data_IF_602163289474
#
_entry.id   IF_602163289474
#
_cell.length_a   1.000
_cell.length_b   1.000
_cell.length_c   1.000
_cell.angle_alpha   90.00
_cell.angle_beta   90.00
_cell.angle_gamma   90.00
#
_symmetry.space_group_name_H-M   'P 1'
#
loop_
_entity.id
_entity.type
_entity.pdbx_description
1 polymer ?
#
# COMPACT_ATOMS: atom_id res chain seq x y z
N UNK A 1 -65.76 -18.83 20.76
CA UNK A 1 -64.84 -18.37 19.75
C UNK A 1 -64.03 -16.75 20.41
N UNK A 2 -64.86 -16.35 19.61
CA UNK A 2 -64.51 -14.74 19.51
C UNK A 2 -63.72 -13.62 20.94
N UNK A 3 -64.03 -14.65 22.16
CA UNK A 3 -63.03 -13.87 23.40
C UNK A 3 -61.75 -14.62 23.76
N UNK A 4 -61.88 -15.70 23.28
CA UNK A 4 -60.21 -16.40 23.11
C UNK A 4 -59.25 -16.07 21.89
N UNK A 5 -60.06 -15.44 20.74
CA UNK A 5 -59.37 -15.24 20.03
C UNK A 5 -58.39 -13.83 19.95
N UNK A 6 -58.85 -13.15 20.75
CA UNK A 6 -58.37 -11.67 21.21
C UNK A 6 -57.39 -12.20 22.21
N UNK A 7 -57.17 -13.03 23.04
CA UNK A 7 -55.84 -13.96 24.03
C UNK A 7 -54.97 -14.62 22.86
N UNK A 8 -55.27 -15.06 21.69
CA UNK A 8 -54.45 -16.10 21.07
C UNK A 8 -53.61 -14.50 20.30
N UNK A 9 -54.30 -14.26 19.86
CA UNK A 9 -53.70 -12.71 18.97
C UNK A 9 -52.73 -12.08 19.95
N UNK A 10 -52.72 -11.83 21.41
CA UNK A 10 -52.11 -11.11 22.02
C UNK A 10 -50.57 -12.41 22.71
N UNK A 11 -51.28 -13.06 22.77
CA UNK A 11 -50.05 -14.40 23.04
C UNK A 11 -49.07 -14.62 21.93
N UNK A 12 -49.70 -14.62 20.88
CA UNK A 12 -49.10 -14.77 19.40
C UNK A 12 -47.76 -13.61 19.25
N UNK A 13 -48.47 -12.25 19.63
CA UNK A 13 -47.76 -10.72 19.25
C UNK A 13 -46.59 -10.85 20.49
N UNK A 14 -46.78 -11.44 21.42
CA UNK A 14 -45.91 -11.40 22.26
C UNK A 14 -44.71 -12.30 22.30
N UNK A 15 -45.15 -13.57 21.91
CA UNK A 15 -44.22 -14.41 21.08
C UNK A 15 -43.44 -14.22 19.93
N UNK A 16 -43.78 -13.21 18.89
CA UNK A 16 -43.25 -12.81 17.49
C UNK A 16 -42.41 -11.71 18.33
N UNK A 17 -42.29 -10.91 19.41
CA UNK A 17 -41.93 -9.96 19.84
C UNK A 17 -40.58 -10.62 20.66
N UNK A 18 -40.91 -11.19 21.48
CA UNK A 18 -39.99 -12.01 22.07
C UNK A 18 -38.59 -12.62 21.17
N UNK A 19 -39.41 -13.38 20.09
CA UNK A 19 -38.44 -14.08 18.92
C UNK A 19 -37.57 -13.36 18.10
N UNK A 20 -38.32 -11.81 18.16
CA UNK A 20 -37.43 -10.52 17.29
C UNK A 20 -36.58 -9.99 17.95
N UNK A 21 -36.64 -9.86 19.29
CA UNK A 21 -35.95 -9.48 20.56
C UNK A 21 -34.52 -9.51 20.21
N UNK A 22 -34.87 -11.51 20.49
CA UNK A 22 -33.76 -12.40 20.75
C UNK A 22 -33.24 -12.78 19.46
N UNK A 23 -34.00 -12.40 18.16
CA UNK A 23 -33.10 -12.78 17.49
C UNK A 23 -32.02 -11.34 16.82
N UNK A 24 -32.45 -10.19 17.44
CA UNK A 24 -31.87 -8.73 17.17
C UNK A 24 -30.76 -8.73 18.05
N UNK A 25 -31.48 -9.41 19.22
CA UNK A 25 -29.99 -9.24 20.39
C UNK A 25 -28.66 -10.45 19.64
N UNK A 26 -29.39 -11.93 19.88
CA UNK A 26 -28.20 -12.25 19.25
C UNK A 26 -27.43 -11.90 17.96
N UNK A 27 -27.81 -11.17 16.94
CA UNK A 27 -27.52 -10.80 15.97
C UNK A 27 -26.09 -9.51 16.34
N UNK A 28 -26.75 -8.38 17.54
CA UNK A 28 -25.59 -7.83 17.68
C UNK A 28 -24.72 -8.31 18.46
N UNK A 29 -25.15 -9.49 19.45
CA UNK A 29 -23.73 -10.32 19.80
C UNK A 29 -23.10 -10.74 18.88
N UNK A 30 -23.28 -11.69 17.94
CA UNK A 30 -22.49 -12.20 16.84
C UNK A 30 -21.69 -11.12 16.26
N UNK A 31 -22.66 -9.72 15.74
CA UNK A 31 -21.66 -8.90 15.48
C UNK A 31 -20.28 -8.50 15.92
N UNK A 32 -20.84 -8.01 17.47
CA UNK A 32 -20.06 -7.83 18.49
C UNK A 32 -18.95 -8.45 18.63
N UNK A 33 -18.85 -10.20 18.43
CA UNK A 33 -18.00 -11.21 18.38
C UNK A 33 -17.02 -11.12 17.67
N UNK A 34 -17.82 -10.91 16.46
CA UNK A 34 -17.10 -10.78 14.74
C UNK A 34 -15.83 -9.80 14.92
N UNK A 35 -16.49 -8.51 15.28
CA UNK A 35 -15.76 -7.20 15.62
C UNK A 35 -14.29 -7.48 16.81
N UNK A 36 -14.82 -8.11 17.92
CA UNK A 36 -13.69 -8.61 18.26
C UNK A 36 -12.57 -8.78 17.97
N UNK A 37 -12.94 -10.20 17.50
CA UNK A 37 -12.11 -11.30 16.63
C UNK A 37 -11.15 -10.86 15.62
N UNK A 38 -11.94 -9.83 15.02
CA UNK A 38 -11.00 -8.98 14.44
C UNK A 38 -9.95 -8.21 14.83
N UNK A 39 -10.77 -8.01 15.67
CA UNK A 39 -9.37 -6.46 16.67
C UNK A 39 -8.67 -7.45 16.99
N UNK A 40 -8.74 -8.61 17.77
CA UNK A 40 -7.95 -9.34 17.75
C UNK A 40 -6.64 -9.82 16.73
N UNK A 41 -6.97 -10.30 15.75
CA UNK A 41 -6.44 -10.70 14.75
C UNK A 41 -5.32 -9.21 14.34
N UNK A 42 -6.35 -8.22 14.29
CA UNK A 42 -4.81 -7.42 13.90
C UNK A 42 -4.04 -6.71 15.11
N UNK A 43 -4.55 -6.62 16.30
CA UNK A 43 -3.58 -6.80 17.35
C UNK A 43 -2.35 -7.50 17.37
N UNK A 44 -2.28 -8.93 17.26
CA UNK A 44 -1.77 -10.03 17.06
C UNK A 44 -0.35 -9.96 15.92
N UNK A 45 -1.23 -9.52 15.09
CA UNK A 45 -0.20 -8.66 13.70
C UNK A 45 0.36 -7.81 14.25
N UNK A 46 -0.29 -6.63 14.21
CA UNK A 46 0.60 -5.23 15.46
C UNK A 46 1.98 -5.38 16.08
N UNK A 47 1.74 -6.84 16.87
CA UNK A 47 2.57 -7.41 17.75
C UNK A 47 3.88 -7.89 16.98
N UNK A 48 3.57 -8.19 16.18
CA UNK A 48 4.69 -9.15 15.59
C UNK A 48 5.62 -8.00 14.58
N UNK A 49 4.72 -7.32 13.63
CA UNK A 49 4.94 -6.79 12.47
C UNK A 49 6.08 -5.78 12.89
N UNK A 50 6.36 -5.49 14.24
CA UNK A 50 7.56 -4.64 14.90
C UNK A 50 8.27 -5.50 14.37
N UNK A 51 8.77 -6.32 14.84
CA UNK A 51 9.83 -7.14 14.42
C UNK A 51 10.24 -7.41 12.79
N UNK A 52 9.39 -7.39 12.67
CA UNK A 52 9.24 -7.63 10.27
C UNK A 52 9.81 -6.46 10.15
N UNK A 53 9.33 -5.17 10.77
CA UNK A 53 9.37 -3.97 10.18
C UNK A 53 11.30 -3.52 10.50
N UNK A 54 11.61 -3.79 11.69
CA UNK A 54 12.76 -3.29 11.96
C UNK A 54 14.22 -4.23 11.64
N UNK A 55 13.95 -5.38 11.09
CA UNK A 55 14.86 -6.34 11.05
C UNK A 55 16.21 -5.66 10.06
N UNK A 56 17.22 -5.42 10.33
CA UNK A 56 18.15 -5.00 9.12
C UNK A 56 18.38 -5.88 8.16
N UNK A 57 18.88 -7.03 8.74
CA UNK A 57 19.22 -8.33 8.07
C UNK A 57 18.15 -8.78 6.80
N UNK A 58 18.34 -8.21 5.05
CA UNK A 58 17.22 -8.60 4.19
C UNK A 58 17.29 -9.82 3.85
N UNK A 59 17.89 -10.93 4.42
CA UNK A 59 18.05 -12.13 3.78
C UNK A 59 17.37 -12.88 4.79
N UNK A 60 17.35 -12.71 6.30
CA UNK A 60 16.73 -13.05 7.31
C UNK A 60 14.88 -12.59 7.12
N UNK A 61 14.85 -11.34 6.94
CA UNK A 61 13.13 -10.27 6.46
C UNK A 61 12.60 -11.26 5.60
N UNK A 62 13.19 -11.65 4.02
CA UNK A 62 12.74 -12.04 3.09
C UNK A 62 12.65 -13.45 3.25
N UNK A 63 13.15 -14.78 4.23
CA UNK A 63 12.54 -16.21 4.36
C UNK A 63 11.64 -16.12 5.40
N UNK A 64 11.78 -14.68 6.50
CA UNK A 64 10.34 -14.72 7.68
C UNK A 64 8.69 -14.30 6.87
N UNK A 65 8.96 -13.54 5.62
CA UNK A 65 8.17 -12.80 5.02
C UNK A 65 6.86 -13.82 5.22
N UNK A 66 7.17 -15.04 4.23
CA UNK A 66 6.04 -16.32 3.57
C UNK A 66 5.34 -16.72 5.26
N UNK A 67 6.54 -17.45 5.96
CA UNK A 67 5.74 -17.98 7.23
C UNK A 67 5.11 -16.73 8.13
N UNK A 68 5.22 -15.76 8.26
CA UNK A 68 4.82 -14.58 8.72
C UNK A 68 3.18 -14.20 8.45
N UNK A 69 3.12 -13.95 6.81
CA UNK A 69 1.59 -13.74 5.87
C UNK A 69 1.37 -14.87 6.42
N UNK A 70 1.24 -16.15 5.68
CA UNK A 70 1.01 -17.52 5.97
C UNK A 70 0.15 -17.95 7.52
N UNK A 71 1.27 -16.93 8.35
CA UNK A 71 0.31 -17.02 10.36
C UNK A 71 -1.10 -16.32 10.25
N UNK A 72 -0.76 -14.71 9.24
CA UNK A 72 -1.86 -13.75 9.69
C UNK A 72 -2.89 -14.81 8.83
N UNK A 73 -3.07 -15.46 7.45
CA UNK A 73 -3.90 -15.46 6.50
C UNK A 73 -4.68 -16.70 7.14
N UNK A 74 -3.93 -17.72 8.24
CA UNK A 74 -4.55 -19.08 8.81
C UNK A 74 -5.90 -18.33 9.58
N UNK A 75 -5.46 -16.86 10.48
CA UNK A 75 -6.20 -16.46 11.27
C UNK A 75 -7.38 -15.71 10.87
N UNK A 76 -7.15 -15.36 9.11
CA UNK A 76 -8.26 -14.43 8.77
C UNK A 76 -9.41 -15.67 8.01
N UNK A 77 -8.81 -16.46 7.63
CA UNK A 77 -9.66 -17.78 7.19
C UNK A 77 -10.33 -18.12 7.63
N UNK A 78 -9.79 -18.37 9.43
CA UNK A 78 -10.40 -19.24 10.61
C UNK A 78 -11.60 -17.85 11.00
N UNK A 79 -11.38 -16.82 10.97
CA UNK A 79 -12.37 -15.91 11.39
C UNK A 79 -13.36 -15.94 10.13
N UNK A 80 -13.22 -15.83 9.14
CA UNK A 80 -14.01 -15.56 8.05
C UNK A 80 -14.90 -17.23 8.02
N UNK A 81 -14.34 -18.52 7.68
CA UNK A 81 -15.66 -19.51 8.19
C UNK A 81 -15.72 -19.21 9.41
N UNK A 82 -15.64 -19.04 10.95
CA UNK A 82 -16.24 -18.88 11.86
C UNK A 82 -18.11 -18.04 11.92
N UNK A 83 -17.45 -16.42 11.24
CA UNK A 83 -18.48 -15.60 10.64
C UNK A 83 -19.02 -15.88 9.84
N UNK A 84 -18.95 -16.63 8.68
CA UNK A 84 -19.15 -17.07 7.57
C UNK A 84 -19.32 -15.51 6.55
N UNK A 85 -18.32 -15.12 6.64
CA UNK A 85 -17.86 -13.60 5.61
C UNK A 85 -16.77 -14.29 4.27
N UNK A 86 -17.15 -13.13 3.73
CA UNK A 86 -16.71 -13.00 2.73
C UNK A 86 -15.36 -13.45 2.45
N UNK A 87 -15.33 -14.94 1.64
CA UNK A 87 -13.52 -15.63 1.68
C UNK A 87 -13.24 -15.29 -0.13
N UNK A 88 -14.07 -14.64 -0.45
CA UNK A 88 -13.44 -13.92 -1.88
C UNK A 88 -12.53 -12.34 -1.91
N UNK A 89 -13.40 -11.57 -0.84
CA UNK A 89 -12.61 -10.35 -0.48
C UNK A 89 -13.02 -9.26 -1.70
N UNK A 90 -14.17 -9.83 -2.19
CA UNK A 90 -14.75 -8.44 -3.32
C UNK A 90 -16.32 -8.12 -2.59
N UNK A 91 -15.77 -8.26 -1.64
CA UNK A 91 -17.31 -6.70 -0.36
C UNK A 91 -16.82 -5.37 -1.04
N UNK A 92 -16.17 -5.04 -1.78
CA UNK A 92 -15.81 -3.33 -2.05
C UNK A 92 -16.60 -3.46 -3.79
N UNK A 93 -16.45 -4.54 -4.30
CA UNK A 93 -16.90 -4.31 -5.45
C UNK A 93 -18.60 -4.54 -5.66
N UNK A 94 -18.91 -5.47 -4.38
CA UNK A 94 -20.38 -5.89 -4.27
C UNK A 94 -20.95 -4.34 -4.01
N UNK A 95 -19.81 -3.19 -2.73
CA UNK A 95 -20.64 -2.50 -2.57
C UNK A 95 -20.63 -1.07 -3.83
N UNK A 96 -19.86 -1.17 -4.55
CA UNK A 96 -19.27 -0.19 -5.48
C UNK A 96 -20.87 -0.86 -6.90
N UNK A 97 -21.13 -1.99 -6.80
CA UNK A 97 -21.89 -2.29 -7.93
C UNK A 97 -23.64 -1.90 -7.46
N UNK A 98 -23.85 -2.25 -5.93
CA UNK A 98 -25.22 -1.98 -5.46
C UNK A 98 -25.52 -0.35 -5.77
N UNK A 99 -24.03 0.73 -5.08
CA UNK A 99 -24.22 2.23 -5.55
C UNK A 99 -24.30 2.47 -6.85
N UNK A 100 -23.88 2.31 -7.85
CA UNK A 100 -24.52 1.87 -9.65
C UNK A 100 -25.81 1.79 -9.41
N UNK A 101 -26.62 0.76 -9.03
CA UNK A 101 -27.68 0.09 -9.04
C UNK A 101 -29.01 1.44 -8.35
N UNK A 102 -28.16 1.87 -7.40
CA UNK A 102 -28.65 3.41 -6.61
C UNK A 102 -29.06 4.40 -7.52
N UNK A 103 -28.54 4.29 -8.65
CA UNK A 103 -28.50 5.69 -9.27
C UNK A 103 -27.56 6.78 -8.75
N UNK A 104 -26.73 6.13 -8.41
CA UNK A 104 -25.65 7.42 -7.50
C UNK A 104 -24.15 7.51 -8.81
N UNK A 105 -24.89 8.55 -9.46
CA UNK A 105 -23.13 8.87 -10.36
C UNK A 105 -22.28 8.65 -9.63
N UNK A 106 -21.23 7.92 -10.28
CA UNK A 106 -19.61 8.33 -9.79
C UNK A 106 -19.09 8.23 -10.70
N UNK A 107 -18.15 9.47 -10.95
CA UNK A 107 -17.40 10.39 -12.28
C UNK A 107 -16.24 9.33 -11.85
N UNK A 108 -15.55 8.57 -10.73
CA UNK A 108 -14.46 8.24 -10.07
C UNK A 108 -14.25 6.55 -10.27
N UNK A 109 -15.89 5.97 -10.67
CA UNK A 109 -15.52 4.59 -10.30
C UNK A 109 -14.05 3.34 -11.14
N UNK A 110 -13.68 3.86 -12.57
CA UNK A 110 -12.95 3.97 -12.69
C UNK A 110 -11.77 3.92 -12.17
N UNK A 111 -11.20 4.73 -11.45
CA UNK A 111 -10.25 5.41 -10.77
C UNK A 111 -10.80 4.04 -9.61
N UNK A 112 -11.62 3.91 -8.33
CA UNK A 112 -11.63 3.41 -7.42
C UNK A 112 -11.35 2.13 -7.95
N UNK A 113 -12.23 1.29 -9.20
CA UNK A 113 -11.73 0.16 -9.58
C UNK A 113 -10.29 -0.12 -9.44
N UNK A 114 -9.32 0.52 -10.39
CA UNK A 114 -8.07 0.43 -10.10
C UNK A 114 -7.17 0.37 -9.13
N UNK A 115 -7.63 1.42 -8.42
CA UNK A 115 -7.17 1.18 -7.29
C UNK A 115 -7.41 -0.34 -5.76
N UNK A 116 -8.38 -0.68 -6.25
CA UNK A 116 -8.96 -2.06 -5.57
C UNK A 116 -8.20 -2.96 -6.32
N UNK A 117 -8.03 -2.97 -7.45
CA UNK A 117 -7.32 -4.19 -8.24
C UNK A 117 -5.60 -4.26 -7.97
N UNK A 118 -5.19 -2.57 -7.67
CA UNK A 118 -4.29 -2.84 -7.46
C UNK A 118 -3.83 -3.55 -5.76
N UNK A 119 -4.59 -3.08 -5.01
CA UNK A 119 -4.68 -3.32 -3.25
C UNK A 119 -4.82 -5.02 -3.55
N UNK A 120 -6.04 -5.17 -3.95
CA UNK A 120 -6.05 -6.84 -4.32
C UNK A 120 -5.04 -7.71 -4.96
N UNK A 121 -4.27 -7.32 -6.09
CA UNK A 121 -3.30 -7.85 -6.18
C UNK A 121 -1.83 -7.97 -5.15
N UNK A 122 -2.25 -6.95 -4.42
CA UNK A 122 -0.83 -6.94 -3.88
C UNK A 122 -1.08 -7.85 -2.23
N UNK A 123 -2.11 -7.40 -2.03
CA UNK A 123 -2.96 -8.65 -1.01
C UNK A 123 -2.81 -10.17 -1.35
N UNK A 124 -3.35 -9.87 -2.95
CA UNK A 124 -3.59 -11.77 -3.38
C UNK A 124 -1.96 -12.56 -3.43
N UNK A 125 -1.04 -11.68 -3.42
CA UNK A 125 0.79 -12.08 -2.82
C UNK A 125 1.13 -11.95 -1.86
N UNK A 126 0.34 -11.40 -0.77
CA UNK A 126 1.33 -11.69 0.25
C UNK A 126 0.30 -12.97 0.78
N UNK A 127 -0.91 -13.26 0.55
CA UNK A 127 -1.74 -14.07 1.08
C UNK A 127 -1.51 -15.86 0.44
N UNK A 128 -1.14 -15.42 -0.94
CA UNK A 128 -0.34 -16.67 -1.47
C UNK A 128 1.34 -17.09 -1.24
N UNK A 129 1.75 -16.15 -0.76
CA UNK A 129 3.52 -16.31 -0.81
C UNK A 129 4.16 -16.19 -1.31
N UNK A 130 3.63 -15.42 -2.64
CA UNK A 130 4.55 -14.97 -3.96
C UNK A 130 5.24 -13.43 -3.57
N UNK A 131 4.82 -12.76 -2.09
CA UNK A 131 5.29 -11.48 -2.17
C UNK A 131 7.33 -11.69 -1.65
N UNK A 132 7.74 -10.98 -2.43
CA UNK A 132 9.09 -11.09 -2.08
C UNK A 132 9.67 -9.70 -2.78
N UNK A 133 10.11 -8.65 -2.17
CA UNK A 133 10.39 -7.69 -2.30
C UNK A 133 11.61 -7.87 -3.23
N UNK A 134 11.77 -7.21 -4.03
CA UNK A 134 13.57 -7.20 -4.92
C UNK A 134 14.84 -6.35 -4.01
N UNK A 135 13.88 -5.60 -3.74
CA UNK A 135 14.75 -4.31 -2.55
C UNK A 135 14.25 -4.26 -1.24
N UNK A 136 14.54 -4.29 -0.04
CA UNK A 136 14.04 -4.11 0.93
C UNK A 136 15.13 -2.93 2.10
N UNK A 137 14.70 -1.99 2.55
CA UNK A 137 15.38 -1.58 4.33
C UNK A 137 14.41 -1.07 4.99
N UNK A 138 14.90 -1.27 6.31
CA UNK A 138 14.13 -0.40 7.35
C UNK A 138 15.17 0.80 7.79
N UNK A 139 14.61 1.71 8.37
CA UNK A 139 15.30 3.20 9.04
C UNK A 139 14.18 3.56 9.92
N UNK A 140 13.93 3.73 11.20
CA UNK A 140 13.33 4.54 11.61
C UNK A 140 11.85 4.15 12.35
N UNK A 141 11.38 2.62 12.55
CA UNK A 141 10.32 2.26 12.33
C UNK A 141 9.75 1.59 11.45
N UNK A 142 10.06 2.17 9.98
CA UNK A 142 9.78 1.77 8.84
C UNK A 142 10.43 1.37 7.84
N UNK A 143 9.25 0.40 7.08
CA UNK A 143 10.08 -0.49 6.13
C UNK A 143 9.61 0.15 4.50
N UNK A 144 10.49 0.08 3.81
CA UNK A 144 10.41 -0.08 2.61
C UNK A 144 10.31 -0.99 1.35
N UNK A 145 9.47 -1.45 0.88
CA UNK A 145 9.87 -2.55 -0.02
C UNK A 145 9.52 -2.01 -1.51
N UNK A 146 10.68 -2.17 -2.35
CA UNK A 146 9.92 -2.33 -3.70
C UNK A 146 10.42 -3.92 -4.05
N UNK A 147 8.83 -4.53 -4.45
CA UNK A 147 8.66 -5.09 -4.32
C UNK A 147 8.23 -5.90 -6.39
N UNK A 148 8.33 -5.15 -7.10
CA UNK A 148 8.71 -5.38 -8.08
C UNK A 148 9.30 -4.40 -9.38
N UNK A 149 10.28 -4.31 -10.01
CA UNK A 149 10.36 -3.59 -10.55
C UNK A 149 10.78 -3.54 -12.75
N UNK A 150 9.53 -3.69 -13.06
CA UNK A 150 9.17 -4.23 -14.41
C UNK A 150 9.08 -3.49 -15.19
N UNK A 151 9.53 -3.42 -16.51
CA UNK A 151 9.06 -2.17 -17.30
C UNK A 151 7.91 -2.78 -18.23
N UNK A 152 6.52 -1.85 -18.48
CA UNK A 152 5.11 -1.66 -18.57
C UNK A 152 4.73 -0.70 -19.16
N UNK A 153 3.95 -0.69 -19.82
CA UNK A 153 3.24 0.17 -20.91
C UNK A 153 2.30 0.93 -20.25
N UNK A 154 2.56 2.34 -20.47
CA UNK A 154 1.99 3.05 -19.60
C UNK A 154 1.60 4.64 -20.31
N UNK A 155 0.35 4.75 -20.90
CA UNK A 155 -0.39 5.07 -22.12
C UNK A 155 0.47 5.23 -23.34
N UNK A 156 0.45 4.16 -23.72
CA UNK A 156 1.56 3.58 -24.84
C UNK A 156 2.86 4.26 -25.20
N UNK A 157 3.46 4.35 -23.60
CA UNK A 157 5.12 4.67 -23.81
C UNK A 157 5.19 3.32 -22.83
N UNK A 158 6.61 2.81 -23.00
CA UNK A 158 7.23 1.77 -22.06
C UNK A 158 8.13 2.84 -20.78
N UNK A 159 7.79 2.12 -19.60
CA UNK A 159 8.41 2.89 -18.24
C UNK A 159 8.55 2.10 -17.57
N UNK A 160 9.68 2.07 -16.77
CA UNK A 160 9.96 1.48 -15.60
C UNK A 160 9.17 1.36 -14.59
N UNK A 161 8.43 0.32 -13.79
CA UNK A 161 7.13 0.56 -12.94
C UNK A 161 8.14 0.03 -11.62
N UNK A 162 8.33 0.96 -10.77
CA UNK A 162 8.98 0.47 -9.25
C UNK A 162 7.58 0.67 -8.35
N UNK A 163 6.76 -0.84 -8.25
CA UNK A 163 6.00 -1.22 -7.29
C UNK A 163 6.51 -1.25 -6.04
N UNK A 164 5.82 -0.32 -4.84
CA UNK A 164 6.25 -0.21 -3.18
C UNK A 164 5.09 -0.45 -2.32
N UNK A 165 6.13 -1.32 -1.49
CA UNK A 165 5.13 -1.21 -0.17
C UNK A 165 5.62 -0.51 1.14
N UNK A 166 5.20 0.81 1.95
CA UNK A 166 6.01 0.79 3.24
C UNK A 166 5.14 0.71 4.30
N UNK A 167 5.92 0.05 5.25
CA UNK A 167 5.18 -0.15 6.40
C UNK A 167 5.49 0.18 7.67
N UNK A 168 4.32 0.83 8.75
CA UNK A 168 4.34 1.05 9.60
C UNK A 168 4.80 2.92 9.31
N UNK A 169 4.32 3.60 8.10
CA UNK A 169 3.93 4.47 8.60
C UNK A 169 3.16 5.10 9.01
N UNK A 170 3.02 6.22 9.98
CA UNK A 170 2.14 6.75 10.49
C UNK A 170 1.13 7.15 10.30
N UNK A 171 -0.50 7.08 10.78
CA UNK A 171 -1.56 7.15 10.31
C UNK A 171 -2.24 8.15 10.79
N UNK A 172 -3.11 8.93 10.73
CA UNK A 172 -3.63 10.09 11.45
C UNK A 172 -4.91 10.01 10.88
N UNK A 173 -6.26 10.26 12.00
CA UNK A 173 -7.49 10.80 11.18
C UNK A 173 -8.05 12.22 11.24
N UNK A 174 -7.76 12.59 9.82
CA UNK A 174 -8.16 13.87 9.27
C UNK A 174 -9.77 14.00 9.24
N UNK A 175 -10.35 15.31 9.73
CA UNK A 175 -11.85 15.43 9.50
C UNK A 175 -11.57 16.41 8.22
N UNK A 176 -12.28 15.76 7.47
CA UNK A 176 -12.59 16.33 5.66
C UNK A 176 -14.17 16.19 6.01
N UNK A 177 -14.52 17.83 6.53
CA UNK A 177 -15.68 18.22 6.45
C UNK A 177 -16.42 16.85 7.50
N UNK A 178 -17.62 16.18 7.15
CA UNK A 178 -18.38 15.48 8.02
C UNK A 178 -18.15 14.23 8.26
N UNK A 179 -16.72 13.92 7.65
CA UNK A 179 -16.19 12.71 7.41
C UNK A 179 -14.84 12.38 8.23
N UNK A 180 -14.41 11.80 8.97
CA UNK A 180 -13.58 11.23 9.28
C UNK A 180 -12.77 10.30 7.91
N UNK A 181 -11.25 10.45 7.91
CA UNK A 181 -10.75 9.48 6.66
C UNK A 181 -9.56 9.55 7.56
N UNK A 182 -8.81 8.36 7.79
CA UNK A 182 -7.97 7.39 7.93
C UNK A 182 -6.79 8.15 6.62
N UNK A 183 -6.01 8.85 6.96
CA UNK A 183 -4.65 8.73 6.01
C UNK A 183 -3.30 9.07 6.37
N UNK A 184 -2.41 7.58 5.86
CA UNK A 184 -1.20 8.05 6.05
C UNK A 184 -0.37 9.28 6.25
N UNK A 185 0.17 9.74 6.94
CA UNK A 185 0.80 11.22 6.67
C UNK A 185 2.29 10.80 6.12
N UNK A 186 2.60 10.59 5.24
CA UNK A 186 3.62 9.82 4.90
C UNK A 186 3.83 10.71 3.19
N UNK A 187 4.95 11.68 3.54
CA UNK A 187 5.38 12.25 1.87
C UNK A 187 6.79 11.58 1.66
N UNK A 188 7.11 11.71 0.54
CA UNK A 188 8.04 11.17 -0.27
C UNK A 188 9.14 12.07 -1.02
N UNK A 189 10.23 12.15 -0.97
CA UNK A 189 11.21 12.84 -2.00
C UNK A 189 12.18 11.94 -2.69
N UNK A 190 12.10 11.46 -3.53
CA UNK A 190 12.85 9.94 -4.17
C UNK A 190 13.81 11.01 -5.40
N UNK A 191 15.16 10.34 -5.52
CA UNK A 191 16.23 10.72 -6.33
C UNK A 191 16.59 9.56 -6.95
N UNK A 192 17.11 9.52 -8.16
CA UNK A 192 17.74 8.39 -9.16
C UNK A 192 18.72 9.15 -9.77
N UNK A 193 20.15 9.19 -9.29
CA UNK A 193 21.37 9.36 -10.17
C UNK A 193 21.83 8.35 -11.11
N UNK A 194 21.92 8.91 -12.68
CA UNK A 194 22.74 7.93 -13.69
C UNK A 194 23.46 8.09 -13.65
N UNK A 195 24.58 7.14 -13.73
CA UNK A 195 26.16 7.26 -13.46
C UNK A 195 26.16 6.01 -15.00
N UNK A 196 27.83 6.79 -16.03
CA UNK A 196 28.67 5.21 -16.48
C UNK A 196 29.02 4.81 -15.79
N UNK A 197 29.71 3.62 -16.81
CA UNK A 197 30.83 2.54 -15.98
C UNK A 197 31.93 3.46 -15.29
N UNK A 198 31.88 4.96 -15.74
CA UNK A 198 33.48 5.06 -14.90
C UNK A 198 32.87 6.06 -14.10
N UNK A 199 31.68 6.24 -13.26
CA UNK A 199 30.74 6.96 -12.32
C UNK A 199 30.70 8.13 -13.28
N UNK A 200 30.86 8.78 -14.10
CA UNK A 200 30.52 10.32 -14.59
C UNK A 200 29.13 9.75 -14.38
N UNK A 201 28.35 11.43 -13.79
CA UNK A 201 27.35 11.60 -13.58
C UNK A 201 26.33 11.84 -15.10
N UNK A 202 25.50 11.23 -15.50
CA UNK A 202 24.62 11.49 -17.01
C UNK A 202 23.51 12.18 -16.88
N UNK A 203 22.55 12.06 -15.69
CA UNK A 203 21.29 12.47 -15.46
C UNK A 203 21.22 12.35 -14.07
N UNK A 204 19.95 13.27 -13.47
CA UNK A 204 19.18 12.79 -12.17
C UNK A 204 17.86 12.87 -12.44
N UNK A 205 16.55 11.97 -11.57
CA UNK A 205 15.36 11.74 -12.19
C UNK A 205 15.12 12.32 -10.11
N UNK A 206 13.54 13.04 -10.63
CA UNK A 206 12.96 13.52 -9.34
C UNK A 206 12.22 12.99 -9.16
N UNK A 207 11.35 12.50 -8.41
CA UNK A 207 10.09 12.34 -7.32
C UNK A 207 9.54 12.33 -6.42
N UNK A 208 8.31 12.87 -6.11
CA UNK A 208 7.67 13.14 -5.16
C UNK A 208 6.53 11.70 -4.46
N UNK A 209 5.67 12.36 -4.33
CA UNK A 209 4.35 11.25 -3.66
C UNK A 209 4.84 10.14 -4.94
N UNK A 210 4.44 8.67 -5.00
CA UNK A 210 4.66 7.78 -5.59
C UNK A 210 3.18 7.68 -6.37
N UNK A 211 2.97 7.29 -7.57
CA UNK A 211 1.18 7.37 -8.15
C UNK A 211 0.79 6.04 -7.44
N UNK A 212 -0.53 6.32 -7.51
CA UNK A 212 -2.01 4.95 -7.05
C UNK A 212 -1.19 5.62 -5.55
N UNK A 213 -0.82 6.62 -5.10
CA UNK A 213 -0.60 5.61 -3.40
C UNK A 213 -1.69 6.06 -2.11
N UNK A 214 -1.59 4.52 -1.85
CA UNK A 214 -2.75 3.68 -1.21
C UNK A 214 -2.05 3.92 -0.26
N UNK A 215 -3.20 5.09 1.14
CA UNK A 215 -2.70 5.28 2.25
C UNK A 215 -3.59 4.27 3.43
N UNK A 216 -4.76 3.64 2.84
CA UNK A 216 -4.90 2.73 3.42
C UNK A 216 -5.96 1.65 2.85
N UNK A 217 -5.12 0.50 2.29
CA UNK A 217 -5.40 -0.29 1.91
C UNK A 217 -7.05 -0.99 2.35
N UNK A 218 -6.99 -1.20 3.71
CA UNK A 218 -7.58 -1.92 4.30
C UNK A 218 -9.33 -1.37 4.19
N UNK A 219 -9.55 0.10 3.34
CA UNK A 219 -10.62 0.44 2.53
C UNK A 219 -11.32 -0.76 1.39
N UNK A 220 -10.27 -0.70 0.64
CA UNK A 220 -10.56 -1.53 -0.53
C UNK A 220 -10.53 -3.34 -0.28
N UNK A 221 -9.76 -3.87 0.77
CA UNK A 221 -9.28 -5.34 0.85
C UNK A 221 -9.48 -5.27 2.67
N UNK A 222 -11.30 -5.54 3.21
CA UNK A 222 -10.99 -5.29 4.72
C UNK A 222 -10.01 -5.99 6.03
N UNK A 223 -9.54 -7.35 4.88
CA UNK A 223 -8.76 -7.76 5.90
C UNK A 223 -7.16 -7.91 5.01
N UNK A 224 -7.08 -6.48 4.80
CA UNK A 224 -5.63 -6.70 4.28
C UNK A 224 -4.76 -6.29 5.84
N UNK A 225 -3.18 -6.71 5.65
CA UNK A 225 -2.48 -6.62 6.52
C UNK A 225 -2.49 -5.06 7.18
N UNK A 226 -2.39 -4.79 8.10
CA UNK A 226 -2.72 -3.36 8.66
C UNK A 226 -1.22 -2.75 8.58
N UNK A 227 -1.25 -0.93 8.52
CA UNK A 227 -0.43 -0.09 8.78
C UNK A 227 0.99 -0.39 7.33
N UNK A 228 0.32 -0.79 5.98
CA UNK A 228 0.81 -0.82 5.11
C UNK A 228 0.04 0.81 4.08
N UNK A 229 1.20 1.28 3.42
CA UNK A 229 0.69 2.06 2.06
C UNK A 229 1.43 1.68 0.73
N UNK A 230 0.68 1.32 0.01
CA UNK A 230 0.76 0.86 -1.31
C UNK A 230 0.85 2.39 -2.24
N UNK A 231 1.75 1.77 -3.56
CA UNK A 231 2.24 3.34 -4.28
C UNK A 231 3.05 2.33 -5.61
N UNK A 232 3.85 3.30 -6.61
CA UNK A 232 4.72 2.62 -7.74
C UNK A 232 5.28 4.40 -8.06
N UNK A 233 6.49 4.20 -8.51
CA UNK A 233 7.08 5.16 -9.36
C UNK A 233 7.09 4.31 -10.92
N UNK A 234 6.82 5.51 -11.76
CA UNK A 234 6.96 5.40 -13.52
C UNK A 234 8.02 5.88 -13.73
N UNK A 235 9.38 5.19 -14.03
CA UNK A 235 10.13 6.10 -14.69
C UNK A 235 10.17 5.98 -16.23
N UNK A 236 10.65 7.29 -16.84
CA UNK A 236 11.14 6.75 -18.59
C UNK A 236 12.32 5.82 -18.63
N UNK A 237 12.54 5.29 -19.61
CA UNK A 237 13.35 3.92 -19.67
C UNK A 237 14.46 5.32 -19.76
N UNK A 238 15.98 4.73 -19.19
CA UNK A 238 17.68 5.04 -19.35
C UNK A 238 17.65 5.20 -20.51
N UNK A 239 18.68 6.35 -20.70
CA UNK A 239 19.88 6.42 -21.75
C UNK A 239 20.47 5.59 -21.63
N UNK A 240 21.21 4.64 -23.31
CA UNK A 240 21.72 3.56 -23.08
C UNK A 240 23.11 3.54 -22.65
N UNK A 241 23.56 4.99 -22.18
CA UNK A 241 24.68 5.23 -21.69
C UNK A 241 24.94 4.60 -20.50
N UNK A 242 23.68 4.35 -19.77
CA UNK A 242 23.89 4.68 -18.46
C UNK A 242 24.57 3.18 -18.09
N UNK A 243 25.46 2.97 -16.95
CA UNK A 243 25.58 1.87 -16.33
C UNK A 243 25.43 1.21 -14.98
N UNK A 244 24.71 2.36 -14.30
CA UNK A 244 24.86 2.36 -12.78
C UNK A 244 23.63 3.77 -12.53
N UNK A 245 22.24 2.81 -11.65
CA UNK A 245 21.34 3.96 -11.28
C UNK A 245 21.70 3.93 -9.05
N UNK A 246 22.12 4.92 -8.56
CA UNK A 246 21.72 5.14 -7.51
C UNK A 246 20.27 5.85 -7.31
N UNK A 247 19.28 4.55 -6.12
CA UNK A 247 18.03 5.36 -5.87
C UNK A 247 18.08 5.76 -4.29
N UNK A 248 18.26 7.15 -4.43
CA UNK A 248 17.21 7.34 -2.53
C UNK A 248 15.99 7.49 -2.89
N UNK A 249 15.17 7.34 -1.53
CA UNK A 249 14.15 7.94 -1.59
C UNK A 249 13.97 8.05 -0.13
N UNK A 250 13.89 9.07 0.31
CA UNK A 250 13.47 9.85 1.77
C UNK A 250 11.55 9.82 1.50
N UNK A 251 11.54 9.51 3.31
CA UNK A 251 10.29 8.83 3.77
C UNK A 251 9.95 9.50 4.96
N UNK A 252 9.36 11.08 4.96
CA UNK A 252 8.60 11.69 6.13
C UNK A 252 7.49 10.94 6.55
N UNK A 253 7.28 10.63 7.92
CA UNK A 253 5.85 10.52 8.10
C UNK A 253 5.63 10.80 9.61
N UNK A 254 4.46 11.38 9.76
CA UNK A 254 3.95 12.42 10.80
C UNK A 254 3.39 11.32 11.30
N UNK A 255 3.13 11.57 13.02
CA UNK A 255 2.18 11.21 13.89
C UNK A 255 1.30 12.14 14.47
N UNK A 256 0.28 11.65 15.21
CA UNK A 256 -0.72 12.21 15.50
C UNK A 256 -0.67 13.60 16.44
N UNK A 257 0.46 12.97 17.50
CA UNK A 257 1.28 13.42 18.56
C UNK A 257 2.02 14.56 18.31
N UNK A 258 2.21 14.84 16.76
CA UNK A 258 3.07 16.45 16.03
C UNK A 258 4.49 15.57 16.12
N UNK A 259 4.95 14.17 16.20
CA UNK A 259 6.04 13.48 15.85
C UNK A 259 6.41 13.34 14.76
N UNK A 260 7.81 13.58 14.06
CA UNK A 260 7.90 13.20 12.37
C UNK A 260 9.17 11.96 12.51
N UNK A 261 8.57 11.00 12.09
CA UNK A 261 10.05 9.87 11.79
C UNK A 261 9.94 10.20 9.99
N UNK A 262 11.57 10.70 9.99
CA UNK A 262 12.06 10.53 8.98
C UNK A 262 13.08 9.52 8.33
N UNK A 263 12.88 8.61 7.33
CA UNK A 263 13.77 7.84 6.53
C UNK A 263 14.55 8.29 5.39
N UNK A 264 15.50 7.42 5.12
CA UNK A 264 16.12 7.35 3.82
C UNK A 264 16.83 6.09 3.48
N UNK A 265 16.47 5.60 2.12
CA UNK A 265 16.58 4.40 1.89
C UNK A 265 17.15 4.50 0.65
N UNK A 266 18.71 3.50 0.19
CA UNK A 266 19.52 3.82 -0.77
C UNK A 266 19.79 2.45 -1.14
N UNK A 267 19.67 2.58 -2.68
CA UNK A 267 19.91 1.30 -3.58
C UNK A 267 20.75 1.52 -4.66
N UNK A 268 21.61 0.30 -4.63
CA UNK A 268 22.99 0.97 -6.19
C UNK A 268 22.39 -0.17 -7.44
N UNK A 269 22.03 -0.18 -7.90
CA UNK A 269 21.61 -0.82 -9.49
C UNK A 269 23.01 -0.92 -10.45
N UNK A 270 23.71 -2.08 -10.28
CA UNK A 270 25.09 -1.97 -10.99
C UNK A 270 25.18 -3.49 -11.34
N UNK A 271 24.69 -4.22 -12.57
CA UNK A 271 24.67 -3.52 -13.93
C UNK A 271 23.08 -2.96 -13.89
N UNK A 272 22.80 -1.89 -14.84
CA UNK A 272 21.48 -1.68 -15.10
C UNK A 272 20.45 -3.23 -16.44
N UNK A 273 19.51 -3.40 -15.78
CA UNK A 273 18.93 -4.34 -16.70
C UNK A 273 18.80 -3.63 -17.95
N UNK A 274 18.96 -4.57 -19.12
CA UNK A 274 18.90 -4.41 -20.62
C UNK A 274 17.27 -3.65 -20.87
N UNK A 275 16.49 -3.91 -20.26
CA UNK A 275 15.02 -3.71 -20.93
C UNK A 275 14.87 -2.39 -20.57
N UNK A 276 15.59 -2.09 -19.04
CA UNK A 276 15.59 -0.65 -18.75
C UNK A 276 16.04 0.15 -19.58
N UNK A 277 16.11 0.45 -20.68
CA UNK A 277 17.41 0.89 -21.40
C UNK A 277 16.29 1.44 -22.72
N UNK A 278 16.60 2.47 -22.81
CA UNK A 278 16.46 2.95 -24.59
C UNK A 278 16.95 2.74 -25.43
N UNK A 279 16.23 2.06 -26.89
CA UNK A 279 17.44 1.43 -28.27
C UNK A 279 18.47 2.53 -28.25
N UNK A 280 19.50 2.10 -28.91
CA UNK A 280 20.54 2.84 -29.48
C UNK A 280 19.88 4.29 -30.16
N UNK A 281 20.05 4.85 -29.82
CA UNK A 281 20.08 6.70 -30.58
C UNK A 281 18.78 6.70 -30.28
N UNK A 282 17.88 6.57 -29.43
CA UNK A 282 16.49 6.85 -29.08
C UNK A 282 17.22 8.08 -27.78
N UNK A 283 16.58 9.30 -28.18
CA UNK A 283 16.46 10.71 -27.07
C UNK A 283 15.38 10.51 -25.57
N UNK A 284 16.74 10.82 -24.75
CA UNK A 284 15.44 10.77 -23.62
C UNK A 284 14.84 12.08 -23.65
N UNK A 285 13.08 11.55 -23.29
CA UNK A 285 12.73 12.58 -23.54
C UNK A 285 12.29 12.92 -22.22
N UNK A 286 12.26 14.87 -21.95
CA UNK A 286 11.61 15.28 -20.73
C UNK A 286 12.99 16.01 -19.89
N UNK A 287 14.25 15.13 -20.54
CA UNK A 287 15.13 16.10 -19.80
C UNK A 287 15.49 17.37 -19.53
N UNK A 288 15.68 18.11 -18.55
CA UNK A 288 16.36 19.36 -18.78
C UNK A 288 17.72 19.49 -19.01
N UNK A 289 18.55 20.06 -19.44
CA UNK A 289 19.67 20.07 -19.22
C UNK A 289 20.10 20.91 -18.86
N UNK A 290 19.98 21.32 -17.27
CA UNK A 290 21.04 22.47 -16.31
C UNK A 290 22.34 21.99 -16.99
N UNK A 291 23.61 22.57 -17.30
CA UNK A 291 25.10 22.78 -17.57
C UNK A 291 25.21 23.62 -15.97
N UNK A 292 25.68 23.08 -15.48
CA UNK A 292 26.09 23.33 -13.62
C UNK A 292 27.58 23.84 -13.93
N UNK A 293 27.30 25.23 -13.03
CA UNK A 293 28.96 25.69 -13.59
C UNK A 293 29.98 24.73 -12.68
N UNK A 294 31.30 25.30 -13.82
CA UNK A 294 31.93 24.02 -13.39
C UNK A 294 32.80 24.23 -11.83
N UNK A 295 32.47 25.48 -11.33
CA UNK A 295 32.85 25.44 -9.75
C UNK A 295 32.32 24.75 -8.87
N UNK A 296 30.87 24.11 -8.88
CA UNK A 296 30.46 22.94 -8.15
C UNK A 296 30.48 22.12 -8.69
N UNK A 297 31.36 21.82 -9.32
CA UNK A 297 31.85 20.11 -10.18
C UNK A 297 33.20 20.06 -9.60
N UNK A 298 34.13 21.01 -9.22
CA UNK A 298 35.76 21.22 -8.60
C UNK A 298 35.81 21.60 -7.54
N UNK A 299 35.55 21.69 -6.14
CA UNK A 299 36.17 21.99 -4.97
C UNK A 299 37.71 22.74 -5.25
N UNK A 300 37.97 22.52 -5.82
CA UNK A 300 39.83 22.88 -6.19
C UNK A 300 39.93 23.91 -6.68
N UNK A 301 38.95 24.16 -8.03
CA UNK A 301 39.19 25.56 -8.61
C UNK A 301 37.74 26.60 -8.49
N UNK A 302 37.48 26.75 -7.43
CA UNK A 302 36.55 27.60 -6.16
C UNK A 302 37.81 28.29 -5.57
N UNK A 303 39.14 27.90 -5.49
CA UNK A 303 40.02 28.36 -4.93
C UNK A 303 41.25 29.55 -5.56
N UNK A 304 40.85 29.60 -6.91
CA UNK A 304 41.72 30.28 -7.85
C UNK A 304 40.80 31.76 -8.50
N UNK A 305 39.55 32.17 -8.18
CA UNK A 305 39.37 33.76 -7.94
C UNK A 305 39.42 34.57 -7.03
#
# INVERSE_FOLDING_TARGET
MKRYFGVIVIIAGVLLAAVMSYRSASGRALEAQRNADQQRIHAEYLERVGWMRANPDEASYRDELKPFFKNYFEQVDAHLTRFRGNTKFDDYLLEMEKRAESGAKDDRANDRKAFYEYTRKTFDSMREGRYRPVWTATEKGMRLDIISSDVVMVLGKPQIRLQMAVWGAQRVLKEEGKVLKMLTSASFDTVWKLTDAKGKLLGEMRGADPSMKIDHPERFVREFPPQMLLGHYDLDLLPNEVAKMEMTINLSSSAASGGTAAATYVWKVDPIPSDWKLGAGESWEGATQEERPEEEIDPSKAARN
#
